data_IF_784383074035
#
_entry.id   IF_784383074035
#
_cell.length_a   1.000
_cell.length_b   1.000
_cell.length_c   1.000
_cell.angle_alpha   90.00
_cell.angle_beta   90.00
_cell.angle_gamma   90.00
#
_symmetry.space_group_name_H-M   'P 1'
#
loop_
_entity.id
_entity.type
_entity.pdbx_description
1 polymer ?
#
# COMPACT_ATOMS: atom_id res chain seq x y z
N UNK A 1 11.18 -26.74 44.91
CA UNK A 1 9.97 -27.24 45.00
C UNK A 1 8.93 -25.78 45.13
N UNK A 2 9.03 -25.64 44.30
CA UNK A 2 8.92 -25.19 42.20
C UNK A 2 7.53 -26.78 41.85
N UNK A 3 6.45 -25.93 41.61
CA UNK A 3 6.29 -26.95 40.32
C UNK A 3 4.45 -25.68 40.20
N UNK A 4 4.56 -24.70 40.25
CA UNK A 4 3.62 -23.52 39.33
C UNK A 4 3.75 -22.09 38.81
N UNK A 5 5.12 -22.58 38.03
CA UNK A 5 5.08 -21.51 37.42
C UNK A 5 5.85 -22.13 35.86
N UNK A 6 4.42 -22.48 35.34
CA UNK A 6 4.83 -23.26 34.05
C UNK A 6 3.52 -23.31 33.34
N UNK A 7 2.97 -22.65 32.09
CA UNK A 7 1.67 -22.90 31.70
C UNK A 7 0.74 -21.48 31.92
N UNK A 8 1.27 -20.52 30.91
CA UNK A 8 0.39 -19.88 30.46
C UNK A 8 0.60 -18.63 29.70
N UNK A 9 1.73 -18.37 28.55
CA UNK A 9 2.42 -17.73 27.83
C UNK A 9 1.83 -18.16 26.54
N UNK A 10 0.49 -17.72 26.90
CA UNK A 10 -0.48 -17.97 25.38
C UNK A 10 -0.04 -16.02 24.32
N UNK A 11 0.89 -16.32 23.63
CA UNK A 11 1.38 -15.06 23.00
C UNK A 11 0.73 -15.25 21.81
N UNK A 12 -0.09 -13.92 21.78
CA UNK A 12 -1.12 -14.31 20.29
C UNK A 12 -0.22 -13.18 19.70
N UNK A 13 0.39 -14.27 18.56
CA UNK A 13 0.92 -13.38 17.35
C UNK A 13 -0.16 -12.35 17.04
N UNK A 14 -0.23 -11.29 16.84
CA UNK A 14 -1.08 -10.76 15.66
C UNK A 14 -0.27 -10.63 14.32
N UNK A 15 -0.62 -11.59 13.46
CA UNK A 15 -0.60 -11.19 12.19
C UNK A 15 -0.55 -10.07 11.94
N UNK A 16 0.82 -8.99 11.44
CA UNK A 16 0.44 -7.92 10.71
C UNK A 16 -0.40 -8.88 9.29
N UNK A 17 -1.33 -8.10 9.19
CA UNK A 17 -1.81 -8.94 7.21
C UNK A 17 -0.88 -7.56 6.88
N UNK A 18 0.17 -8.12 5.99
CA UNK A 18 1.25 -7.23 4.91
C UNK A 18 -0.49 -7.12 3.86
N UNK A 19 -1.27 -6.14 3.97
CA UNK A 19 -2.19 -5.10 2.56
C UNK A 19 -1.23 -5.11 1.63
N UNK A 20 -1.36 -6.06 0.36
CA UNK A 20 -0.58 -5.98 -0.64
C UNK A 20 -1.24 -4.86 -1.92
N UNK A 21 -1.10 -4.10 -1.18
CA UNK A 21 -1.46 -2.43 -1.84
C UNK A 21 -0.13 -2.02 -2.15
N UNK A 22 -0.05 -1.68 -3.35
CA UNK A 22 0.70 -1.23 -4.47
C UNK A 22 1.02 0.38 -3.85
N UNK A 23 1.96 1.31 -3.04
CA UNK A 23 2.19 2.24 -2.62
C UNK A 23 3.72 2.61 -3.03
N UNK A 24 4.14 4.25 -3.32
CA UNK A 24 5.22 4.80 -2.97
C UNK A 24 5.39 5.46 -1.63
N UNK A 25 6.22 5.38 -0.83
CA UNK A 25 6.70 6.24 -0.33
C UNK A 25 7.99 7.13 -0.62
N UNK A 26 7.56 8.73 -0.30
CA UNK A 26 7.79 9.58 -0.78
C UNK A 26 8.79 10.60 -0.24
N UNK A 27 10.38 10.84 0.48
CA UNK A 27 10.82 11.84 1.04
C UNK A 27 11.30 12.79 1.13
N UNK A 28 11.20 13.88 2.08
CA UNK A 28 12.12 14.65 1.47
C UNK A 28 12.23 15.82 2.97
N UNK A 29 14.02 16.13 3.24
CA UNK A 29 13.89 16.89 4.68
C UNK A 29 12.80 17.23 5.41
N UNK A 30 12.35 15.54 6.05
CA UNK A 30 11.45 15.20 7.04
C UNK A 30 10.28 15.51 6.70
N UNK A 31 9.65 15.44 5.32
CA UNK A 31 8.60 15.40 4.94
C UNK A 31 8.39 13.97 4.21
N UNK A 32 7.25 13.22 4.63
CA UNK A 32 6.57 12.13 4.09
C UNK A 32 5.28 12.26 3.04
N UNK A 33 5.18 11.57 1.83
CA UNK A 33 3.92 11.85 0.83
C UNK A 33 4.16 10.61 0.66
N UNK A 34 2.62 9.68 1.19
CA UNK A 34 2.39 8.34 0.72
C UNK A 34 1.44 8.52 -0.52
N UNK A 35 2.12 7.87 -1.72
CA UNK A 35 1.01 7.56 -2.72
C UNK A 35 0.75 5.89 -2.77
N UNK A 36 -1.05 5.40 -2.92
CA UNK A 36 -1.41 4.09 -2.46
C UNK A 36 -1.90 4.07 -3.68
N UNK A 37 -2.35 3.03 -4.79
CA UNK A 37 -3.52 2.49 -5.40
C UNK A 37 -4.20 1.38 -4.68
N UNK A 38 -5.13 1.43 -4.40
CA UNK A 38 -6.14 0.93 -3.41
C UNK A 38 -7.06 0.05 -4.47
N UNK A 39 -7.31 -1.45 -4.84
CA UNK A 39 -8.42 -1.87 -5.32
C UNK A 39 -9.28 -2.27 -4.69
N UNK A 40 -10.49 -1.86 -4.78
CA UNK A 40 -11.89 -1.70 -4.05
C UNK A 40 -12.26 -2.97 -3.91
N UNK A 41 -11.84 -4.29 -4.85
CA UNK A 41 -12.40 -5.07 -4.78
C UNK A 41 -11.42 -6.66 -4.58
N UNK A 42 -11.08 -7.97 -4.15
CA UNK A 42 -10.22 -9.09 -3.84
C UNK A 42 -10.06 -9.46 -5.51
N UNK A 43 -9.03 -9.62 -5.75
CA UNK A 43 -8.29 -10.18 -6.56
C UNK A 43 -8.29 -9.58 -8.49
N UNK A 44 -8.84 -8.46 -8.08
CA UNK A 44 -9.63 -7.39 -9.44
C UNK A 44 -8.73 -5.90 -8.91
N UNK A 45 -8.05 -6.06 -10.34
CA UNK A 45 -7.41 -4.74 -10.41
C UNK A 45 -8.87 -3.56 -10.59
N UNK A 46 -9.81 -3.60 -10.78
CA UNK A 46 -10.82 -2.35 -10.63
C UNK A 46 -12.07 -3.12 -10.23
N UNK A 47 -13.00 -2.31 -9.63
CA UNK A 47 -12.36 -0.62 -9.22
C UNK A 47 -11.70 -0.44 -8.44
N UNK A 48 -10.78 0.68 -9.22
CA UNK A 48 -9.49 0.92 -8.16
C UNK A 48 -9.57 2.49 -8.07
N UNK A 49 -8.33 2.81 -6.84
CA UNK A 49 -8.11 4.25 -6.45
C UNK A 49 -6.92 4.62 -6.37
N UNK A 50 -6.42 6.26 -6.42
CA UNK A 50 -4.69 6.02 -6.13
C UNK A 50 -5.30 7.47 -5.02
N UNK A 51 -4.85 6.83 -4.30
CA UNK A 51 -4.71 7.28 -2.60
C UNK A 51 -3.43 8.25 -2.35
N UNK A 52 -3.50 9.50 -1.85
CA UNK A 52 -2.59 10.42 -1.18
C UNK A 52 -2.54 11.24 -0.04
N UNK A 53 -1.56 11.13 0.94
CA UNK A 53 -1.35 11.90 2.29
C UNK A 53 0.06 12.38 2.46
N UNK A 54 -0.28 13.96 2.84
CA UNK A 54 1.39 14.23 3.42
C UNK A 54 1.80 14.00 4.79
N UNK A 55 2.61 13.69 4.88
CA UNK A 55 2.68 13.47 6.75
C UNK A 55 1.56 12.96 7.39
N UNK A 56 0.55 13.55 8.39
CA UNK A 56 -0.24 12.77 8.98
C UNK A 56 -1.35 13.78 8.81
N UNK A 57 -1.49 14.36 7.82
CA UNK A 57 -2.78 14.55 6.98
C UNK A 57 -4.04 14.01 6.74
N UNK A 58 -4.98 13.96 5.71
CA UNK A 58 -6.20 12.90 5.85
C UNK A 58 -5.62 12.53 4.07
N UNK A 59 -6.42 11.51 4.62
CA UNK A 59 -5.71 10.63 3.07
C UNK A 59 -6.90 11.47 2.02
N UNK A 60 -6.41 11.36 1.15
CA UNK A 60 -7.04 11.94 0.07
C UNK A 60 -7.14 11.01 -1.58
N UNK A 61 -8.62 10.59 -2.01
CA UNK A 61 -8.74 10.20 -3.35
C UNK A 61 -8.19 11.58 -4.25
N UNK A 62 -7.15 10.91 -5.12
CA UNK A 62 -6.88 11.57 -6.01
C UNK A 62 -7.82 11.45 -7.70
N UNK A 63 -7.71 10.09 -7.53
CA UNK A 63 -8.10 9.22 -8.58
C UNK A 63 -8.93 7.77 -8.44
N UNK A 64 -10.11 7.47 -9.77
CA UNK A 64 -10.72 6.57 -9.36
C UNK A 64 -10.74 5.97 -10.59
N UNK A 65 -10.58 4.93 -11.49
CA UNK A 65 -11.26 4.16 -12.11
C UNK A 65 -12.06 2.95 -11.89
N UNK A 66 -13.42 2.92 -12.45
CA UNK A 66 -14.65 1.66 -12.24
C UNK A 66 -14.18 0.63 -13.03
N UNK A 67 -13.11 0.27 -14.25
CA UNK A 67 -13.37 -0.43 -15.31
C UNK A 67 -12.18 -0.55 -16.25
N UNK A 68 -11.42 0.37 -16.05
CA UNK A 68 -9.97 0.75 -16.53
C UNK A 68 -8.80 0.08 -15.66
N UNK A 69 -8.35 -1.16 -16.33
CA UNK A 69 -7.32 -1.82 -15.51
C UNK A 69 -6.21 -0.93 -16.00
N UNK A 70 -5.13 -0.91 -15.20
CA UNK A 70 -3.54 0.10 -15.28
C UNK A 70 -4.04 1.54 -15.50
N UNK A 71 -5.43 2.01 -15.02
CA UNK A 71 -5.29 3.77 -14.99
C UNK A 71 -4.95 3.89 -13.61
N UNK A 72 -5.27 3.19 -12.38
CA UNK A 72 -4.42 3.54 -11.20
C UNK A 72 -2.98 3.42 -11.05
N UNK A 73 -2.62 2.55 -11.77
CA UNK A 73 -1.17 2.41 -11.45
C UNK A 73 -0.16 3.22 -12.45
N UNK A 74 -0.84 3.81 -13.06
CA UNK A 74 -0.31 4.48 -14.31
C UNK A 74 -0.39 5.97 -13.71
N UNK A 75 -1.55 6.66 -12.95
CA UNK A 75 -1.61 7.66 -12.14
C UNK A 75 -0.82 7.65 -10.78
N UNK A 76 -0.43 6.78 -10.23
CA UNK A 76 0.31 6.98 -8.85
C UNK A 76 1.74 6.92 -9.54
N UNK A 77 2.04 5.90 -10.79
CA UNK A 77 3.39 6.15 -11.59
C UNK A 77 3.79 8.04 -11.59
N UNK A 78 3.05 8.30 -12.27
CA UNK A 78 2.67 9.84 -12.85
C UNK A 78 3.25 9.86 -11.50
N UNK A 79 2.05 10.34 -10.65
CA UNK A 79 2.54 11.00 -9.08
C UNK A 79 3.92 11.08 -8.78
N UNK A 80 4.30 9.99 -8.31
CA UNK A 80 5.25 9.48 -8.36
C UNK A 80 6.31 10.12 -8.84
N UNK A 81 6.74 10.36 -10.04
CA UNK A 81 7.86 11.23 -10.99
C UNK A 81 7.68 12.24 -10.95
N UNK A 82 6.55 12.85 -10.51
CA UNK A 82 6.18 14.10 -10.19
C UNK A 82 6.86 14.85 -9.07
N UNK A 83 6.66 13.95 -7.78
CA UNK A 83 7.55 13.95 -6.62
C UNK A 83 9.01 13.93 -6.59
N UNK A 84 8.85 12.92 -7.64
CA UNK A 84 10.91 13.35 -7.65
C UNK A 84 11.54 14.33 -8.46
N UNK A 85 10.61 14.81 -9.41
CA UNK A 85 11.01 15.77 -9.94
C UNK A 85 11.06 16.80 -9.42
N UNK A 86 10.00 17.17 -8.07
CA UNK A 86 10.40 17.60 -7.08
C UNK A 86 11.16 17.66 -5.69
N UNK A 87 11.99 16.91 -6.12
CA UNK A 87 13.33 16.85 -5.33
C UNK A 87 13.07 15.30 -4.17
N UNK A 88 11.73 14.59 -4.36
CA UNK A 88 11.08 13.97 -3.10
C UNK A 88 12.25 12.29 -3.94
N UNK A 89 12.74 11.83 -2.51
CA UNK A 89 13.23 10.45 -2.99
C UNK A 89 12.02 9.12 -2.63
N UNK A 90 11.81 8.49 -3.93
CA UNK A 90 10.56 7.53 -3.33
C UNK A 90 10.99 6.68 -3.67
N UNK A 91 10.51 5.25 -2.83
CA UNK A 91 10.87 4.01 -2.97
C UNK A 91 9.31 2.89 -3.22
N UNK A 92 9.25 2.70 -4.15
CA UNK A 92 8.24 1.47 -3.95
C UNK A 92 8.06 0.34 -2.84
N UNK A 93 6.94 0.51 -2.25
CA UNK A 93 6.62 -0.62 -1.54
C UNK A 93 5.40 -1.51 -1.95
N UNK A 94 5.61 -2.95 -1.74
CA UNK A 94 4.75 -3.76 -2.07
C UNK A 94 4.53 -3.55 -2.89
N UNK A 95 5.39 -4.05 -3.90
CA UNK A 95 4.39 -4.02 -5.94
C UNK A 95 4.35 -5.49 -5.92
N UNK A 96 2.47 -5.70 -6.15
CA UNK A 96 1.90 -7.18 -6.64
C UNK A 96 3.06 -7.54 -7.75
N UNK A 97 3.46 -8.60 -7.39
CA UNK A 97 4.40 -9.75 -8.35
C UNK A 97 3.70 -10.38 -9.25
N UNK A 98 3.09 -8.95 -10.37
CA UNK A 98 2.08 -10.13 -11.23
C UNK A 98 1.04 -9.64 -11.66
N UNK A 99 0.28 -9.76 -12.69
CA UNK A 99 -1.39 -9.98 -12.93
C UNK A 99 -1.86 -10.77 -11.37
N UNK A 100 -2.43 -9.87 -10.66
CA UNK A 100 -3.45 -10.42 -9.62
C UNK A 100 -3.73 -11.77 -9.71
N UNK A 101 -3.43 -13.05 -9.01
CA UNK A 101 -2.93 -14.35 -8.74
C UNK A 101 -4.01 -14.97 -9.74
N UNK A 102 -3.28 -15.50 -10.86
CA UNK A 102 -3.83 -16.86 -11.60
C UNK A 102 -3.39 -17.53 -10.34
N UNK A 103 -4.43 -18.30 -9.64
CA UNK A 103 -5.05 -19.52 -9.13
C UNK A 103 -6.02 -20.19 -9.66
N UNK A 104 -5.40 -20.84 -10.65
CA UNK A 104 -5.98 -22.20 -11.26
C UNK A 104 -6.91 -22.89 -10.13
N UNK A 105 -8.47 -22.70 -10.82
CA UNK A 105 -9.45 -23.81 -10.31
C UNK A 105 -9.80 -24.65 -11.29
#
# INVERSE_FOLDING_TARGET
>A
MERHVLWLLLALALGAQAENNYQYVCQLDGEQRLIEVAYLLPDQAVPCEVRYRKNDEELQVLWRADNQEGYCESKANQLMKEQREWGFECAAQNKPAGPVSSTAY
#
